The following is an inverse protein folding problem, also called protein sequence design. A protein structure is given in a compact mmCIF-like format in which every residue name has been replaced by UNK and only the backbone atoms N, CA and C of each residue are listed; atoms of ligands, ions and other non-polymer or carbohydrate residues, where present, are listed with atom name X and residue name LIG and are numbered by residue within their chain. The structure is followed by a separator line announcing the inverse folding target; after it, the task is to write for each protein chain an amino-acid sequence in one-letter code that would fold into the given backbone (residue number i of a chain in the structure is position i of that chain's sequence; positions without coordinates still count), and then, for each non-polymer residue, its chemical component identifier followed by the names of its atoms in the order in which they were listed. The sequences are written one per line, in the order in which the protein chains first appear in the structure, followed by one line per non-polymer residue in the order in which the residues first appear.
data_IF_345561777876
#
_entry.id   IF_345561777876
#
_cell.length_a   1.000
_cell.length_b   1.000
_cell.length_c   1.000
_cell.angle_alpha   90.00
_cell.angle_beta   90.00
_cell.angle_gamma   90.00
#
_symmetry.space_group_name_H-M   'P 1'
#
loop_
_entity.id
_entity.type
_entity.pdbx_description
1 polymer ?
#
# COMPACT_ATOMS: atom_id res chain seq x y z
N UNK A 1 10.11 6.49 -8.93
CA UNK A 1 9.12 6.38 -8.40
C UNK A 1 7.50 6.00 -8.22
N UNK A 2 7.01 5.17 -7.48
CA UNK A 2 5.71 4.70 -7.57
C UNK A 2 5.09 5.80 -7.15
N UNK A 3 5.39 7.03 -7.70
CA UNK A 3 4.17 8.03 -7.42
C UNK A 3 3.26 8.66 -8.54
N UNK A 4 2.26 8.50 -8.40
CA UNK A 4 1.10 8.67 -10.07
C UNK A 4 1.32 10.03 -10.54
N UNK A 5 1.84 9.73 -11.81
CA UNK A 5 1.42 10.99 -12.42
C UNK A 5 0.65 11.78 -12.42
N UNK A 6 -0.24 11.51 -12.39
CA UNK A 6 -1.65 11.72 -12.58
C UNK A 6 -2.04 12.62 -11.22
N UNK A 7 -1.71 12.51 -9.77
CA UNK A 7 -1.84 13.17 -8.52
C UNK A 7 -1.04 14.14 -8.74
N UNK A 8 0.64 14.10 -9.11
CA UNK A 8 1.53 15.38 -9.34
C UNK A 8 0.63 16.18 -10.00
N UNK A 9 0.23 16.28 -11.57
CA UNK A 9 -0.24 17.02 -12.20
C UNK A 9 -1.57 17.99 -11.90
N UNK A 10 -2.08 17.31 -10.68
CA UNK A 10 -3.17 17.93 -10.01
C UNK A 10 -2.68 18.29 -8.43
N UNK A 11 -1.60 18.58 -9.07
CA UNK A 11 -1.14 19.20 -7.23
C UNK A 11 -1.41 18.67 -6.10
N UNK A 12 -1.66 17.43 -6.16
CA UNK A 12 -2.18 15.81 -5.12
C UNK A 12 -1.11 15.35 -4.27
N UNK A 13 -0.40 16.08 -3.36
CA UNK A 13 0.86 15.51 -2.85
C UNK A 13 0.50 14.44 -2.06
N UNK A 14 -0.40 13.86 -1.62
CA UNK A 14 -0.80 12.98 -0.71
C UNK A 14 -2.35 11.86 -1.58
N UNK A 15 -2.14 10.53 -0.96
CA UNK A 15 -3.03 9.92 -1.46
C UNK A 15 -2.93 8.41 -0.87
N UNK A 16 -4.09 7.56 -0.90
CA UNK A 16 -4.15 6.20 -0.19
C UNK A 16 -4.72 5.36 -1.39
N UNK A 17 -3.94 4.22 -1.31
CA UNK A 17 -4.82 3.60 -2.33
C UNK A 17 -4.43 2.04 -1.64
N UNK A 18 -5.82 1.95 -1.56
CA UNK A 18 -5.63 -0.13 -0.87
C UNK A 18 -6.16 -0.79 -2.06
N UNK A 19 -5.25 -2.12 -1.63
CA UNK A 19 -5.23 -3.11 -2.42
C UNK A 19 -5.74 -4.55 -1.70
N UNK A 20 -6.35 -5.47 -2.28
CA UNK A 20 -6.06 -6.86 -1.67
C UNK A 20 -5.88 -7.42 -2.37
N UNK A 21 -4.29 -8.37 -1.91
CA UNK A 21 -3.49 -9.34 -2.40
C UNK A 21 -3.70 -10.93 -1.75
N UNK A 22 -3.22 -11.75 -2.93
CA UNK A 22 -3.24 -12.62 -2.02
C UNK A 22 -2.00 -13.53 -1.95
N UNK A 23 -1.32 -14.35 -0.91
CA UNK A 23 0.12 -14.34 -0.48
C UNK A 23 0.49 -15.91 -1.63
N UNK A 24 1.19 -15.67 -1.89
CA UNK A 24 2.14 -16.61 -2.57
C UNK A 24 2.71 -17.72 -1.77
N UNK A 25 2.60 -18.89 -1.99
CA UNK A 25 3.71 -19.96 -1.28
C UNK A 25 5.40 -19.16 -0.99
N UNK A 26 6.12 -18.24 -1.57
CA UNK A 26 6.98 -17.92 -1.18
C UNK A 26 7.08 -16.32 -0.88
N UNK A 27 5.85 -15.98 -0.33
CA UNK A 27 5.18 -14.37 0.54
C UNK A 27 5.56 -13.60 -0.77
N UNK A 28 5.62 -13.62 -2.00
CA UNK A 28 5.15 -13.20 -2.98
C UNK A 28 3.56 -12.48 -3.00
N UNK A 29 3.01 -11.26 -3.63
CA UNK A 29 1.85 -11.16 -3.23
C UNK A 29 1.48 -10.78 -4.99
N UNK A 30 0.54 -11.51 -5.30
CA UNK A 30 -0.30 -12.19 -6.52
C UNK A 30 -1.97 -11.71 -5.99
N UNK A 31 -2.30 -11.42 -7.79
CA UNK A 31 -3.55 -11.71 -7.78
C UNK A 31 -4.24 -10.06 -7.10
N UNK A 32 -3.52 -9.13 -7.03
CA UNK A 32 -3.90 -7.97 -6.25
C UNK A 32 -4.72 -7.04 -7.04
N UNK A 33 -5.66 -6.74 -6.12
CA UNK A 33 -7.15 -5.69 -7.10
C UNK A 33 -6.86 -4.41 -6.32
N UNK A 34 -7.42 -3.53 -6.61
CA UNK A 34 -7.94 -1.97 -6.41
C UNK A 34 -8.98 -2.32 -5.25
N UNK A 35 -9.19 -1.77 -3.63
CA UNK A 35 -9.86 -1.75 -2.88
C UNK A 35 -10.84 -0.81 -2.85
N UNK A 36 -9.72 0.16 -2.95
CA UNK A 36 -10.10 1.82 -2.40
C UNK A 36 -8.87 2.48 -2.85
N UNK A 37 -9.36 3.45 -3.53
CA UNK A 37 -7.79 5.06 -3.11
C UNK A 37 -8.75 6.25 -3.35
N UNK A 38 -8.28 6.93 -2.85
CA UNK A 38 -8.69 8.18 -1.90
C UNK A 38 -7.29 9.57 -2.09
N UNK A 39 -7.45 10.41 -2.87
CA UNK A 39 -8.61 10.76 -3.46
C UNK A 39 -8.62 9.93 -4.98
N UNK A 40 -10.02 9.21 -5.41
CA UNK A 40 -10.37 8.81 -6.68
C UNK A 40 -9.85 9.44 -7.43
N UNK A 41 -9.97 8.19 -8.63
CA UNK A 41 -9.42 8.44 -10.09
C UNK A 41 -8.16 9.35 -10.28
N UNK A 42 -7.11 9.34 -9.11
CA UNK A 42 -6.00 9.76 -9.15
C UNK A 42 -4.66 8.84 -9.25
N UNK A 43 -5.02 7.65 -10.16
CA UNK A 43 -3.99 6.30 -9.73
C UNK A 43 -3.39 5.46 -8.94
N UNK A 44 -4.02 5.99 -7.56
CA UNK A 44 -3.06 5.96 -5.90
C UNK A 44 -3.79 4.33 -6.09
N UNK A 45 -4.87 3.70 -6.39
CA UNK A 45 -4.89 2.40 -6.43
C UNK A 45 -4.08 1.49 -7.34
N UNK A 46 -3.68 2.49 -8.57
CA UNK A 46 -2.59 1.18 -9.84
C UNK A 46 -1.14 1.67 -9.39
N UNK A 47 -0.65 2.33 -8.87
CA UNK A 47 0.30 2.86 -7.86
C UNK A 47 0.45 1.93 -6.75
N UNK A 48 -0.34 1.80 -6.10
CA UNK A 48 -0.20 0.89 -5.10
C UNK A 48 -0.37 -0.74 -5.05
N UNK A 49 -1.20 -1.25 -6.72
CA UNK A 49 -0.09 -2.50 -7.61
C UNK A 49 0.98 -2.67 -7.69
N UNK A 50 1.52 -1.80 -8.13
CA UNK A 50 2.98 -1.84 -8.57
C UNK A 50 3.65 -1.62 -7.21
N UNK A 51 3.60 -0.96 -6.40
CA UNK A 51 3.95 -0.89 -4.93
C UNK A 51 4.18 -2.06 -4.52
N UNK A 52 2.77 -2.98 -4.45
CA UNK A 52 2.36 -4.24 -4.07
C UNK A 52 3.55 -5.86 -4.63
N UNK A 53 3.37 -5.54 -5.57
CA UNK A 53 4.49 -6.02 -6.51
C UNK A 53 5.80 -6.44 -5.94
N UNK A 54 6.49 -4.82 -5.55
CA UNK A 54 7.93 -5.01 -4.89
C UNK A 54 7.74 -5.55 -3.24
N UNK A 55 6.54 -5.65 -3.06
CA UNK A 55 6.58 -6.04 -1.45
C UNK A 55 6.75 -7.39 -1.90
N UNK A 56 7.60 -7.97 -0.71
CA UNK A 56 7.21 -9.62 -0.30
C UNK A 56 7.12 -9.70 1.45
N UNK A 57 6.52 -10.14 1.55
CA UNK A 57 6.23 -10.88 3.10
C UNK A 57 6.62 -11.85 3.46
N UNK A 58 6.82 -12.11 4.60
CA UNK A 58 6.94 -13.47 5.82
C UNK A 58 5.90 -14.27 5.04
N UNK A 59 5.95 -15.85 4.73
CA UNK A 59 4.98 -16.58 4.16
C UNK A 59 4.63 -17.81 5.32
N UNK A 60 4.92 -17.21 6.60
CA UNK A 60 5.24 -18.23 7.70
C UNK A 60 4.35 -17.34 8.79
N UNK A 61 4.03 -17.57 9.32
CA UNK A 61 2.67 -16.93 10.53
C UNK A 61 3.73 -17.04 11.80
N UNK A 62 3.76 -15.79 13.07
CA UNK A 62 4.71 -16.19 14.06
C UNK A 62 4.52 -17.18 15.10
N UNK A 63 3.03 -18.10 14.43
CA UNK A 63 2.71 -19.19 15.37
C UNK A 63 3.55 -20.37 13.96
N UNK A 64 3.72 -20.09 13.17
CA UNK A 64 4.56 -21.38 12.35
C UNK A 64 3.30 -22.03 11.36
N UNK A 65 2.21 -21.22 11.02
CA UNK A 65 1.05 -21.88 10.12
C UNK A 65 1.69 -21.07 8.86
N UNK A 66 1.81 -21.54 7.78
CA UNK A 66 1.61 -21.21 6.24
C UNK A 66 0.39 -20.10 5.86
N UNK A 67 0.83 -19.33 5.03
CA UNK A 67 0.16 -17.83 5.32
C UNK A 67 -0.29 -17.96 3.50
N UNK A 68 0.08 -19.11 3.15
CA UNK A 68 -0.22 -18.87 1.60
C UNK A 68 -1.83 -19.44 1.19
N UNK A 69 -2.28 -18.51 -0.08
CA UNK A 69 -3.71 -18.77 -0.48
C UNK A 69 -4.48 -17.00 0.40
N UNK A 70 -4.03 -16.99 1.40
CA UNK A 70 -4.81 -15.60 2.24
C UNK A 70 -4.70 -14.64 1.15
N UNK A 71 -6.05 -13.56 1.53
CA UNK A 71 -6.33 -12.22 1.33
C UNK A 71 -5.76 -11.42 2.44
N UNK A 72 -5.44 -10.53 1.51
CA UNK A 72 -4.49 -9.59 2.55
C UNK A 72 -5.57 -8.02 2.06
N UNK A 73 -5.39 -7.29 3.03
CA UNK A 73 -5.46 -5.82 2.34
C UNK A 73 -4.63 -5.03 2.94
N UNK A 74 -3.69 -4.82 2.11
CA UNK A 74 -2.64 -3.95 2.25
C UNK A 74 -3.06 -2.37 1.92
N UNK A 75 -2.94 -1.30 3.20
CA UNK A 75 -3.36 0.47 2.75
C UNK A 75 -1.98 1.45 2.81
N UNK A 76 -1.52 1.23 1.30
CA UNK A 76 -0.19 2.23 0.76
C UNK A 76 -0.39 3.91 1.27
N UNK A 77 -0.15 4.38 2.36
CA UNK A 77 -0.35 5.65 1.84
C UNK A 77 1.02 6.34 1.42
N UNK A 78 0.76 7.28 0.37
CA UNK A 78 1.61 7.83 -0.76
C UNK A 78 1.90 9.29 0.03
N UNK A 79 2.75 9.64 0.14
CA UNK A 79 3.27 10.77 0.60
C UNK A 79 4.37 11.49 -0.17
N UNK A 80 4.07 12.52 -1.02
CA UNK A 80 5.23 13.35 -1.53
C UNK A 80 5.76 14.36 -0.96
N UNK A 81 6.75 14.29 -0.35
CA UNK A 81 7.40 15.35 -0.01
C UNK A 81 8.81 15.63 -0.66
N UNK A 82 8.57 17.01 -1.42
CA UNK A 82 9.52 17.85 -2.38
C UNK A 82 10.93 17.33 -1.19
N UNK A 83 10.53 17.96 0.20
CA UNK A 83 11.60 18.19 1.01
C UNK A 83 11.17 16.77 1.93
N UNK A 84 12.04 15.88 2.25
CA UNK A 84 12.43 15.21 3.03
C UNK A 84 12.66 15.06 4.60
N UNK A 85 11.96 16.01 4.91
CA UNK A 85 12.66 16.41 6.36
C UNK A 85 11.67 16.63 7.19
N UNK A 86 11.59 15.09 8.57
CA UNK A 86 10.66 15.82 9.06
C UNK A 86 9.32 15.73 9.32
N UNK A 87 8.35 14.41 8.79
CA UNK A 87 6.96 14.12 9.54
C UNK A 87 7.04 12.30 10.36
N UNK A 88 7.44 12.79 11.67
CA UNK A 88 7.58 12.05 12.91
C UNK A 88 5.78 10.61 12.40
N UNK A 89 5.99 9.57 12.47
CA UNK A 89 4.93 8.77 12.18
C UNK A 89 3.58 9.18 13.28
N UNK A 90 2.31 9.17 12.52
CA UNK A 90 1.51 9.86 13.07
C UNK A 90 1.35 9.19 14.52
N UNK A 91 1.25 9.23 15.13
CA UNK A 91 0.82 8.88 16.61
C UNK A 91 -0.72 7.93 17.01
N UNK A 92 -0.24 6.82 17.36
CA UNK A 92 -1.42 5.90 17.29
C UNK A 92 -3.04 7.14 18.19
N UNK A 93 -4.48 7.13 17.29
CA UNK A 93 -5.41 8.14 18.40
C UNK A 93 -5.49 6.93 19.30
N UNK A 94 -5.35 7.06 20.79
CA UNK A 94 -6.05 6.61 21.91
C UNK A 94 -7.29 6.89 21.69
N UNK A 95 -8.07 5.65 21.45
CA UNK A 95 -8.82 5.70 22.28
C UNK A 95 -9.74 6.45 24.38
N UNK A 96 -10.20 6.93 23.97
CA UNK A 96 -11.06 7.35 25.63
C UNK A 96 -10.98 6.64 26.70
#
# INVERSE_FOLDING_TARGET
AVYPQAAIKAGVYGGLGVVSCTIGARGDLTDCEVAREEPAALDFGAAAMEAAKLMTMNPWSTEGEPMDGLKITLPIRFTWQETATDAAPAAPSARP
#
